data_IF_356451630489
#
_entry.id   IF_356451630489
#
_cell.length_a   1.000
_cell.length_b   1.000
_cell.length_c   1.000
_cell.angle_alpha   90.00
_cell.angle_beta   90.00
_cell.angle_gamma   90.00
#
_symmetry.space_group_name_H-M   'P 1'
#
loop_
_entity.id
_entity.type
_entity.pdbx_description
1 polymer ?
#
# COMPACT_ATOMS: atom_id res chain seq x y z
N UNK A 1 -26.45 -12.64 8.54
CA UNK A 1 -26.20 -10.90 8.64
C UNK A 1 -24.56 -10.99 8.09
N UNK A 2 -24.65 -10.12 6.68
CA UNK A 2 -23.64 -9.88 6.06
C UNK A 2 -22.90 -8.80 6.78
N UNK A 3 -21.94 -9.05 7.23
CA UNK A 3 -20.93 -7.56 7.88
C UNK A 3 -21.00 -6.36 6.88
N UNK A 4 -21.88 -5.45 7.71
CA UNK A 4 -21.45 -4.25 6.62
C UNK A 4 -19.98 -3.57 6.56
N UNK A 5 -19.43 -3.76 6.04
CA UNK A 5 -17.58 -3.39 5.91
C UNK A 5 -18.30 -1.94 6.57
N UNK A 6 -17.36 -1.89 7.93
CA UNK A 6 -16.96 -0.78 8.29
C UNK A 6 -15.50 0.23 7.60
N UNK A 7 -16.64 1.23 7.04
CA UNK A 7 -15.88 2.13 5.79
C UNK A 7 -15.31 3.06 7.06
N UNK A 8 -13.82 2.72 7.13
CA UNK A 8 -12.98 3.37 7.66
C UNK A 8 -12.69 4.52 8.21
N UNK A 9 -12.93 5.27 6.92
CA UNK A 9 -13.54 6.60 6.99
C UNK A 9 -14.72 7.01 6.39
N UNK A 10 -15.39 8.37 6.90
CA UNK A 10 -16.01 9.23 6.12
C UNK A 10 -15.10 9.83 5.12
N UNK A 11 -15.85 9.26 3.60
CA UNK A 11 -15.11 10.06 2.81
C UNK A 11 -15.18 11.31 2.14
N UNK A 12 -16.19 11.95 2.47
CA UNK A 12 -16.61 13.36 2.18
C UNK A 12 -15.98 14.10 3.12
N UNK A 13 -15.97 13.85 4.52
CA UNK A 13 -15.44 14.66 5.63
C UNK A 13 -13.58 14.58 5.44
N UNK A 14 -12.71 13.54 4.69
CA UNK A 14 -11.84 13.34 4.34
C UNK A 14 -10.86 14.46 3.28
N UNK A 15 -12.15 14.78 2.13
CA UNK A 15 -11.71 15.61 1.03
C UNK A 15 -11.06 16.63 1.73
N UNK A 16 -10.00 17.10 1.06
CA UNK A 16 -9.02 18.24 1.46
C UNK A 16 -8.10 17.85 2.05
N UNK A 17 -8.28 16.45 3.13
CA UNK A 17 -7.38 16.55 3.80
C UNK A 17 -6.12 15.64 3.46
N UNK A 18 -5.03 15.56 4.07
CA UNK A 18 -3.74 14.93 4.29
C UNK A 18 -4.19 13.28 4.93
N UNK A 19 -4.11 12.33 4.56
CA UNK A 19 -5.14 10.91 4.86
C UNK A 19 -4.05 9.83 5.15
N UNK A 20 -3.85 8.99 5.67
CA UNK A 20 -2.71 8.08 5.99
C UNK A 20 -3.62 6.66 6.09
N UNK A 21 -3.10 5.68 4.83
CA UNK A 21 -3.54 4.30 5.30
C UNK A 21 -2.91 3.48 5.56
N UNK A 22 -3.23 2.36 5.79
CA UNK A 22 -2.41 1.16 5.82
C UNK A 22 -3.02 -0.35 5.34
N UNK A 23 -2.01 -0.76 3.86
CA UNK A 23 -3.18 -1.77 3.47
C UNK A 23 -1.80 -3.16 3.63
N UNK A 24 -2.34 -4.35 3.51
CA UNK A 24 -1.94 -5.07 3.85
C UNK A 24 -1.46 -5.72 1.96
N UNK A 25 -0.13 -5.97 1.46
CA UNK A 25 0.72 -6.16 0.22
C UNK A 25 0.65 -7.93 0.43
N UNK A 26 0.28 -8.46 0.04
CA UNK A 26 1.48 -10.06 -0.50
C UNK A 26 2.03 -9.98 -2.14
N UNK A 27 3.52 -9.91 -1.59
CA UNK A 27 4.24 -10.04 -3.42
C UNK A 27 4.12 -11.53 -3.49
N UNK A 28 3.90 -12.50 -4.58
CA UNK A 28 4.19 -13.44 -5.34
C UNK A 28 5.11 -13.27 -6.11
N UNK A 29 6.31 -14.58 -6.13
CA UNK A 29 7.35 -14.48 -7.54
C UNK A 29 8.39 -13.47 -7.58
N UNK A 30 9.08 -12.96 -8.58
CA UNK A 30 10.03 -12.16 -8.63
C UNK A 30 9.92 -10.81 -8.24
N UNK A 31 10.80 -10.37 -7.63
CA UNK A 31 10.75 -8.71 -7.17
C UNK A 31 10.61 -7.61 -8.68
N UNK A 32 9.36 -7.21 -8.44
CA UNK A 32 8.94 -5.91 -9.22
C UNK A 32 7.63 -4.97 -8.84
N UNK A 33 7.76 -4.03 -9.68
CA UNK A 33 6.85 -3.01 -9.80
C UNK A 33 5.61 -3.67 -9.81
N UNK A 34 5.08 -3.51 -8.86
CA UNK A 34 3.10 -4.05 -8.12
C UNK A 34 2.34 -3.10 -8.44
N UNK A 35 0.93 -3.56 -8.66
CA UNK A 35 0.21 -2.06 -8.53
C UNK A 35 -0.70 -2.41 -7.21
N UNK A 36 -0.73 -1.29 -6.57
CA UNK A 36 -1.22 -1.47 -5.26
C UNK A 36 -2.61 -0.57 -5.23
N UNK A 37 -3.68 -1.57 -5.26
CA UNK A 37 -4.75 -0.81 -5.71
C UNK A 37 -5.37 -1.05 -3.92
N UNK A 38 -5.93 0.78 -3.56
CA UNK A 38 -6.31 1.07 -2.32
C UNK A 38 -7.77 0.06 -1.56
N UNK A 39 -7.73 -0.34 -0.79
CA UNK A 39 -8.88 -1.22 -0.63
C UNK A 39 -10.11 -0.06 -0.71
N UNK A 40 -11.59 -1.11 -0.81
CA UNK A 40 -12.71 0.08 -0.73
C UNK A 40 -13.33 0.18 0.44
N UNK A 41 -13.45 1.51 0.52
CA UNK A 41 -13.66 2.55 1.64
C UNK A 41 -12.42 3.70 2.20
N UNK A 42 -11.64 3.50 1.57
CA UNK A 42 -10.71 4.38 1.54
C UNK A 42 -10.92 5.39 0.94
N UNK A 43 -10.91 6.94 1.21
CA UNK A 43 -10.87 8.00 0.15
C UNK A 43 -9.54 7.67 -0.92
N UNK A 44 -10.12 8.14 -2.10
CA UNK A 44 -9.87 7.89 -3.59
C UNK A 44 -8.14 9.63 -3.01
N UNK A 45 -7.31 8.92 -4.05
CA UNK A 45 -5.92 10.10 -4.07
C UNK A 45 -6.63 11.44 -4.80
N UNK A 46 -6.48 12.36 -4.65
CA UNK A 46 -6.16 13.71 -5.39
C UNK A 46 -5.65 13.74 -6.33
N UNK A 47 -5.70 13.88 -7.80
CA UNK A 47 -5.01 13.96 -8.93
C UNK A 47 -5.14 15.10 -9.58
N UNK A 48 -5.64 15.81 -8.36
CA UNK A 48 -5.86 17.08 -9.22
C UNK A 48 -4.47 18.03 -8.32
N UNK A 49 -3.97 17.42 -7.47
CA UNK A 49 -2.24 18.00 -6.82
C UNK A 49 -1.63 17.29 -7.81
N UNK A 50 0.29 17.94 -7.83
CA UNK A 50 0.93 18.03 -8.45
C UNK A 50 1.74 16.78 -8.01
N UNK A 51 1.80 16.91 -6.55
CA UNK A 51 2.32 15.61 -5.43
C UNK A 51 1.56 15.39 -4.79
N UNK A 52 0.43 14.33 -5.21
CA UNK A 52 -0.54 13.58 -4.51
C UNK A 52 -0.42 12.67 -3.31
N UNK A 53 0.54 11.86 -3.63
CA UNK A 53 0.97 11.29 -3.11
C UNK A 53 2.46 11.77 -2.41
N UNK A 54 2.57 11.69 -1.02
CA UNK A 54 3.85 12.58 -0.31
C UNK A 54 4.08 11.88 0.26
N UNK A 55 4.41 10.19 1.02
CA UNK A 55 5.15 9.72 1.79
C UNK A 55 4.22 7.90 0.99
N UNK A 56 5.16 7.03 0.87
CA UNK A 56 4.87 5.68 0.95
C UNK A 56 5.87 4.75 1.90
N UNK A 57 5.35 3.99 2.45
CA UNK A 57 6.32 3.34 3.50
C UNK A 57 5.96 1.43 3.52
N UNK A 58 7.18 0.86 2.90
CA UNK A 58 6.94 -0.32 2.52
C UNK A 58 7.66 -1.22 3.99
N UNK A 59 7.05 -2.01 4.50
CA UNK A 59 7.04 -2.97 5.57
C UNK A 59 6.94 -4.40 5.51
N UNK A 60 8.55 -5.29 5.47
CA UNK A 60 8.65 -6.41 4.92
C UNK A 60 7.91 -6.67 6.15
N UNK A 61 7.48 -8.38 5.93
CA UNK A 61 7.08 -9.43 7.44
C UNK A 61 7.82 -10.84 6.58
N UNK A 62 8.27 -10.89 7.40
CA UNK A 62 9.76 -12.08 7.35
C UNK A 62 8.85 -13.24 8.18
N UNK A 63 8.22 -13.80 7.63
CA UNK A 63 7.34 -15.10 8.45
C UNK A 63 6.34 -15.59 7.70
N UNK A 64 6.05 -16.41 7.70
CA UNK A 64 5.39 -17.47 6.85
C UNK A 64 3.71 -17.68 7.08
N UNK A 65 2.84 -17.22 6.41
CA UNK A 65 1.22 -17.84 6.15
C UNK A 65 0.60 -17.88 7.30
N UNK A 66 -0.44 -17.62 6.97
CA UNK A 66 -1.99 -17.20 8.26
C UNK A 66 -1.94 -17.79 9.54
N UNK A 67 -1.11 -18.86 9.73
CA UNK A 67 -0.98 -19.85 10.88
C UNK A 67 0.16 -19.95 11.48
N UNK A 68 1.06 -19.02 11.36
CA UNK A 68 2.49 -19.48 11.96
C UNK A 68 2.16 -18.54 13.79
N UNK A 69 2.65 -20.09 14.80
CA UNK A 69 2.76 -19.73 16.16
C UNK A 69 4.27 -19.44 15.95
N UNK A 70 4.77 -18.30 16.27
CA UNK A 70 6.16 -17.39 16.30
C UNK A 70 7.01 -18.15 16.90
N UNK A 71 8.16 -18.61 16.07
CA UNK A 71 9.51 -18.14 17.27
C UNK A 71 10.33 -16.92 16.08
N UNK A 72 10.47 -16.06 16.27
CA UNK A 72 11.37 -14.96 16.06
C UNK A 72 13.20 -15.87 15.77
N UNK A 73 13.05 -15.96 14.33
CA UNK A 73 14.07 -16.44 13.76
C UNK A 73 15.19 -15.14 13.59
N UNK A 74 16.41 -15.67 14.01
CA UNK A 74 17.25 -14.78 14.44
C UNK A 74 17.46 -13.92 13.19
N UNK A 75 18.60 -12.73 12.91
CA UNK A 75 18.55 -11.61 11.69
C UNK A 75 19.73 -12.45 10.57
N UNK A 76 20.08 -13.99 11.02
CA UNK A 76 20.86 -14.35 10.19
C UNK A 76 20.46 -15.00 8.75
N UNK A 77 19.48 -14.99 8.55
CA UNK A 77 18.96 -15.41 7.13
C UNK A 77 17.72 -14.01 6.75
N UNK A 78 18.19 -12.95 7.34
CA UNK A 78 17.55 -11.79 6.38
C UNK A 78 16.72 -11.90 4.62
N UNK A 79 15.46 -12.25 4.52
CA UNK A 79 14.97 -12.10 3.05
C UNK A 79 15.78 -10.57 2.34
N UNK A 80 16.34 -10.69 0.89
CA UNK A 80 16.46 -9.22 0.81
C UNK A 80 16.24 -7.84 0.84
N UNK A 81 16.35 -7.19 0.88
CA UNK A 81 15.65 -5.80 1.92
C UNK A 81 15.03 -5.25 0.68
N UNK A 82 14.41 -4.95 0.41
CA UNK A 82 13.28 -4.12 -0.63
C UNK A 82 14.50 -3.24 -1.47
N UNK A 83 14.89 -3.61 -2.87
CA UNK A 83 15.52 -2.61 -3.74
C UNK A 83 14.79 -1.71 -4.08
N UNK A 84 15.75 -0.79 -4.54
CA UNK A 84 15.01 0.96 -4.42
C UNK A 84 14.37 0.85 -5.87
N UNK A 85 13.36 1.48 -6.92
CA UNK A 85 12.91 1.75 -8.33
C UNK A 85 14.06 1.87 -8.74
N UNK A 86 14.81 0.90 -10.21
CA UNK A 86 15.27 0.81 -11.33
C UNK A 86 15.16 1.50 -12.25
N UNK A 87 14.01 1.63 -12.92
CA UNK A 87 13.92 2.65 -13.96
C UNK A 87 12.10 3.56 -13.73
N UNK A 88 12.36 4.49 -14.79
CA UNK A 88 10.97 5.21 -14.46
C UNK A 88 9.53 4.04 -14.73
N UNK A 89 8.79 4.27 -14.11
CA UNK A 89 7.64 3.81 -13.91
C UNK A 89 7.43 2.26 -13.08
N UNK A 90 8.73 2.19 -12.09
CA UNK A 90 8.42 1.55 -11.25
C UNK A 90 7.93 1.93 -9.48
N UNK A 91 7.94 3.08 -9.81
CA UNK A 91 6.73 4.02 -9.16
C UNK A 91 6.07 5.14 -9.92
N UNK A 92 4.77 5.14 -9.67
CA UNK A 92 4.02 5.55 -10.51
C UNK A 92 2.61 5.24 -9.94
N UNK A 93 1.76 6.37 -10.46
CA UNK A 93 0.29 6.93 -9.72
C UNK A 93 -0.59 6.83 -10.97
N UNK A 94 -1.29 5.25 -11.01
CA UNK A 94 -1.77 4.87 -12.25
C UNK A 94 -3.36 5.25 -12.18
N UNK A 95 -4.10 5.41 -10.60
CA UNK A 95 -5.15 5.92 -11.16
C UNK A 95 -5.52 7.00 -9.55
N UNK A 96 -6.70 7.37 -9.39
CA UNK A 96 -7.82 7.58 -8.01
C UNK A 96 -7.37 6.57 -7.21
N UNK A 97 -7.48 5.60 -7.22
CA UNK A 97 -7.20 4.09 -6.33
C UNK A 97 -5.85 3.53 -6.27
N UNK A 98 -4.85 3.31 -7.49
CA UNK A 98 -4.12 2.75 -7.39
C UNK A 98 -2.61 3.32 -8.36
N UNK A 99 -1.66 2.70 -6.83
CA UNK A 99 -0.21 2.64 -7.47
C UNK A 99 0.79 2.22 -7.39
N UNK A 100 1.75 2.05 -8.32
CA UNK A 100 2.62 0.97 -8.51
C UNK A 100 3.63 1.29 -7.20
N UNK A 101 4.04 0.52 -6.75
CA UNK A 101 5.75 0.27 -5.69
C UNK A 101 6.29 -0.76 -6.45
N UNK A 102 7.73 -0.76 -6.15
CA UNK A 102 8.46 -1.44 -6.34
C UNK A 102 8.34 -2.86 -5.29
N UNK A 103 8.00 -4.37 -5.09
CA UNK A 103 7.95 -4.85 -4.41
C UNK A 103 9.02 -5.98 -4.51
N UNK A 104 9.47 -6.33 -2.86
CA UNK A 104 10.37 -7.75 -3.21
C UNK A 104 9.02 -8.85 -3.28
N UNK A 105 10.15 -9.65 -3.79
CA UNK A 105 9.29 -11.16 -4.54
C UNK A 105 9.19 -12.01 -3.22
N UNK A 106 8.27 -12.76 -3.32
CA UNK A 106 7.49 -13.76 -2.15
C UNK A 106 7.68 -13.45 -0.75
N UNK A 107 7.24 -11.98 -0.42
CA UNK A 107 6.83 -11.20 0.65
C UNK A 107 5.77 -10.63 0.81
N UNK A 108 5.00 -10.64 2.49
CA UNK A 108 4.32 -10.31 2.76
C UNK A 108 4.22 -8.72 3.11
N UNK A 109 3.28 -8.09 3.27
CA UNK A 109 3.93 -6.71 4.03
C UNK A 109 2.67 -5.60 4.74
N UNK A 110 3.11 -4.55 4.86
CA UNK A 110 1.95 -3.55 5.22
C UNK A 110 2.89 -2.82 4.29
N UNK A 111 1.75 -1.75 3.28
CA UNK A 111 2.26 -0.22 2.48
C UNK A 111 1.40 0.41 3.71
N UNK A 112 2.02 1.31 4.45
CA UNK A 112 2.01 3.05 4.53
C UNK A 112 1.93 4.04 3.49
N UNK A 113 0.63 4.67 2.88
CA UNK A 113 0.39 5.68 2.10
C UNK A 113 -0.07 7.03 2.70
N UNK A 114 0.70 7.80 2.77
CA UNK A 114 -0.02 9.17 2.89
C UNK A 114 0.17 10.17 1.80
N UNK A 115 -0.86 10.61 1.93
CA UNK A 115 -1.88 11.10 0.28
C UNK A 115 -2.91 12.33 0.30
N UNK A 116 -2.93 13.51 -0.85
CA UNK A 116 -4.09 14.32 -0.39
C UNK A 116 -5.31 13.44 -0.80
N UNK A 117 -6.37 12.77 -0.02
CA UNK A 117 -7.60 12.91 0.02
C UNK A 117 -8.72 13.77 -0.87
N UNK A 118 -9.23 13.20 -2.03
CA UNK A 118 -10.56 13.46 -2.88
C UNK A 118 -11.83 13.00 -2.45
N UNK A 119 -11.88 12.54 -1.43
CA UNK A 119 -13.16 11.64 -0.58
C UNK A 119 -13.66 10.76 -1.44
N UNK A 120 -14.77 10.79 -1.56
CA UNK A 120 -15.42 9.99 -2.92
C UNK A 120 -15.30 9.94 -4.61
N UNK A 121 -14.26 11.31 -4.79
CA UNK A 121 -14.58 12.07 -6.08
C UNK A 121 -13.39 10.58 -6.91
N UNK A 122 -13.80 10.49 -8.14
CA UNK A 122 -12.83 9.78 -9.03
C UNK A 122 -12.14 10.62 -10.01
N UNK A 123 -11.32 11.48 -9.12
CA UNK A 123 -10.48 12.64 -10.05
C UNK A 123 -9.14 12.29 -9.32
#
# INVERSE_FOLDING_TARGET
MVATPITVYDREECAGHIVTIFQLVNSTGATKAETITLNAGYPSIDLSKAHPILCVFWYNIEGSDSSATEEESNANDEVARGTAPTASGDFDIEGYMSLKLYLTGNVNGLVMISYWAAGSKQV
#
